data_IF_785559200391
#
_entry.id   IF_785559200391
#
_cell.length_a   1.000
_cell.length_b   1.000
_cell.length_c   1.000
_cell.angle_alpha   90.00
_cell.angle_beta   90.00
_cell.angle_gamma   90.00
#
_symmetry.space_group_name_H-M   'P 1'
#
loop_
_entity.id
_entity.type
_entity.pdbx_description
1 polymer ?
#
# COMPACT_ATOMS: atom_id res chain seq x y z
N UNK A 1 14.47 -14.83 5.67
CA UNK A 1 13.40 -13.90 6.59
C UNK A 1 12.87 -13.90 5.87
N UNK A 2 10.80 -14.35 6.43
CA UNK A 2 10.13 -14.00 6.26
C UNK A 2 9.46 -12.02 6.71
N UNK A 3 9.96 -11.32 6.39
CA UNK A 3 10.05 -10.00 6.63
C UNK A 3 7.87 -9.75 6.91
N UNK A 4 7.60 -9.86 8.60
CA UNK A 4 6.35 -10.23 8.25
C UNK A 4 5.32 -8.82 7.17
N UNK A 5 4.25 -9.64 6.74
CA UNK A 5 3.63 -8.68 6.30
C UNK A 5 2.75 -7.64 6.60
N UNK A 6 2.53 -7.39 8.26
CA UNK A 6 2.56 -6.45 8.70
C UNK A 6 3.50 -5.05 8.87
N UNK A 7 4.70 -5.66 8.99
CA UNK A 7 5.78 -4.67 8.60
C UNK A 7 6.28 -4.07 7.43
N UNK A 8 5.62 -4.85 6.50
CA UNK A 8 5.92 -4.26 5.12
C UNK A 8 4.41 -3.51 4.45
N UNK A 9 3.37 -3.72 5.34
CA UNK A 9 2.17 -3.19 5.66
C UNK A 9 2.15 -1.65 5.46
N UNK A 10 2.89 -1.37 6.90
CA UNK A 10 3.17 -0.15 7.87
C UNK A 10 4.30 0.35 6.88
N UNK A 11 5.57 -0.07 6.77
CA UNK A 11 6.49 0.54 5.80
C UNK A 11 6.01 0.89 3.91
N UNK A 12 5.21 0.15 4.03
CA UNK A 12 4.77 1.55 3.01
C UNK A 12 3.76 2.11 2.94
N UNK A 13 2.95 2.10 4.10
CA UNK A 13 2.21 3.51 4.51
C UNK A 13 2.69 4.42 4.93
N UNK A 14 3.81 4.48 5.79
CA UNK A 14 4.68 5.53 5.93
C UNK A 14 5.28 6.21 4.64
N UNK A 15 5.71 5.22 4.33
CA UNK A 15 6.65 6.15 2.90
C UNK A 15 5.84 6.59 2.01
N UNK A 16 4.62 6.19 1.60
CA UNK A 16 3.77 6.40 0.90
C UNK A 16 3.25 7.61 1.26
N UNK A 17 3.17 7.47 2.55
CA UNK A 17 2.72 8.84 3.45
C UNK A 17 3.99 10.45 2.89
N UNK A 18 5.15 9.79 3.14
CA UNK A 18 6.20 10.83 3.47
C UNK A 18 6.48 11.66 2.05
N UNK A 19 6.49 10.26 1.02
CA UNK A 19 6.93 10.87 -0.33
C UNK A 19 6.01 12.00 -0.65
N UNK A 20 4.73 11.57 -0.50
CA UNK A 20 3.17 12.38 -0.79
C UNK A 20 3.87 13.83 0.18
N UNK A 21 3.98 13.88 1.22
CA UNK A 21 3.98 15.27 2.18
C UNK A 21 5.37 15.90 1.34
N UNK A 22 6.43 15.31 0.95
CA UNK A 22 7.36 15.46 0.49
C UNK A 22 7.05 16.15 -1.20
N UNK A 23 6.21 15.80 -1.88
CA UNK A 23 5.62 16.14 -3.22
C UNK A 23 4.97 17.36 -3.45
N UNK A 24 4.41 17.59 -2.30
CA UNK A 24 3.51 18.55 -1.68
C UNK A 24 3.87 19.83 -1.49
N UNK A 25 4.98 19.42 -0.39
CA UNK A 25 5.70 20.60 0.08
C UNK A 25 6.75 21.15 -1.16
N UNK A 26 7.10 20.39 -2.09
CA UNK A 26 8.17 21.08 -3.02
C UNK A 26 7.35 21.63 -4.22
N UNK A 27 5.96 21.08 -4.54
CA UNK A 27 4.94 21.69 -5.57
C UNK A 27 5.19 23.31 -4.82
N UNK A 28 4.72 23.61 -3.41
CA UNK A 28 4.53 24.40 -2.66
C UNK A 28 5.55 25.58 -3.40
N UNK A 29 7.00 25.22 -2.42
CA UNK A 29 7.91 25.71 -3.03
C UNK A 29 8.51 26.05 -4.52
N UNK A 30 8.18 25.55 -5.52
CA UNK A 30 8.54 25.72 -6.50
C UNK A 30 7.06 26.22 -7.74
N UNK A 31 6.11 26.53 -6.43
CA UNK A 31 5.29 27.03 -7.46
C UNK A 31 4.69 26.39 -8.56
N UNK A 32 4.59 25.08 -8.75
CA UNK A 32 4.05 24.47 -9.89
C UNK A 32 4.51 22.56 -9.54
N UNK A 33 3.11 21.85 -9.91
CA UNK A 33 3.75 20.53 -9.64
C UNK A 33 4.30 19.76 -10.83
N UNK A 34 4.19 20.34 -12.15
CA UNK A 34 5.57 20.20 -12.95
C UNK A 34 6.88 20.43 -12.84
N UNK A 35 7.41 19.90 -11.40
CA UNK A 35 8.80 19.98 -10.94
C UNK A 35 9.34 18.74 -11.02
N UNK A 36 10.85 18.32 -11.58
CA UNK A 36 11.34 16.72 -11.67
C UNK A 36 11.11 16.06 -10.89
N UNK A 37 11.51 16.60 -9.08
CA UNK A 37 10.78 16.68 -7.82
C UNK A 37 10.10 15.75 -7.61
N UNK A 38 9.17 16.60 -7.28
CA UNK A 38 7.44 16.74 -7.46
C UNK A 38 7.20 15.59 -7.97
N UNK A 39 7.10 15.19 -8.88
CA UNK A 39 6.86 14.27 -10.02
C UNK A 39 7.53 12.82 -9.35
N UNK A 40 9.23 12.73 -9.18
CA UNK A 40 9.50 11.90 -8.95
C UNK A 40 8.75 11.19 -7.13
N UNK A 41 9.23 12.16 -6.75
CA UNK A 41 8.27 11.86 -5.21
C UNK A 41 6.83 11.34 -5.73
N UNK A 42 6.33 12.02 -6.59
CA UNK A 42 4.44 11.55 -6.41
C UNK A 42 4.47 9.88 -7.36
N UNK A 43 5.53 9.64 -8.15
CA UNK A 43 5.71 8.28 -8.58
C UNK A 43 6.28 7.21 -7.45
N UNK A 44 7.18 8.02 -6.99
CA UNK A 44 7.38 6.84 -5.46
C UNK A 44 6.16 6.58 -4.65
N UNK A 45 5.46 7.28 -4.06
CA UNK A 45 4.40 7.33 -3.18
C UNK A 45 3.54 6.63 -4.13
N UNK A 46 2.95 6.98 -5.76
CA UNK A 46 1.93 5.83 -6.06
C UNK A 46 2.66 4.05 -5.99
N UNK A 47 3.57 4.19 -6.02
CA UNK A 47 4.57 2.83 -5.77
C UNK A 47 4.17 2.23 -4.64
N UNK A 48 4.63 2.89 -3.76
CA UNK A 48 3.91 2.33 -1.84
C UNK A 48 2.41 2.26 -2.00
N UNK A 49 1.70 3.06 -2.37
CA UNK A 49 0.51 2.59 -2.38
C UNK A 49 -0.07 1.66 -2.95
N UNK A 50 0.61 1.90 -4.33
CA UNK A 50 -0.13 0.22 -4.89
C UNK A 50 0.30 -0.83 -3.99
N UNK A 51 2.01 -1.23 -3.61
CA UNK A 51 2.23 -2.09 -2.96
C UNK A 51 1.41 -2.11 -1.82
N UNK A 52 0.85 -1.32 -0.81
CA UNK A 52 0.11 -1.51 -0.04
C UNK A 52 -1.40 -2.02 0.00
N UNK A 53 -1.59 -1.68 -1.08
CA UNK A 53 -3.23 -2.04 -1.90
C UNK A 53 -2.96 -3.63 -2.24
N UNK A 54 -2.18 -4.04 -2.71
CA UNK A 54 -1.68 -5.39 -3.06
C UNK A 54 -1.84 -6.29 -1.58
N UNK A 55 -0.96 -5.77 -0.47
CA UNK A 55 -1.18 -6.10 0.60
C UNK A 55 -2.42 -6.69 0.72
N UNK A 56 -3.24 -5.08 0.87
CA UNK A 56 -4.46 -5.37 1.37
C UNK A 56 -5.33 -6.23 0.69
N UNK A 57 -5.50 -6.55 -0.24
CA UNK A 57 -6.25 -7.37 -1.80
C UNK A 57 -6.10 -8.63 -1.24
N UNK A 58 -4.25 -9.19 -1.12
CA UNK A 58 -4.11 -10.79 -1.19
C UNK A 58 -4.99 -10.79 0.55
N UNK A 59 -4.43 -10.40 1.51
CA UNK A 59 -5.03 -10.37 2.70
C UNK A 59 -6.96 -10.60 2.86
N UNK A 60 -7.44 -10.31 1.97
CA UNK A 60 -8.77 -9.76 1.89
C UNK A 60 -9.30 -11.57 1.25
N UNK A 61 -8.64 -11.65 -0.09
CA UNK A 61 -8.77 -12.64 -0.43
C UNK A 61 -8.46 -14.44 0.18
N UNK A 62 -7.57 -14.29 1.13
CA UNK A 62 -6.81 -15.23 1.78
C UNK A 62 -8.13 -15.77 3.15
N UNK A 63 -8.69 -14.48 3.66
CA UNK A 63 -9.73 -14.58 4.65
C UNK A 63 -10.97 -15.09 3.39
N UNK A 64 -11.31 -14.60 2.76
CA UNK A 64 -12.15 -15.29 1.73
C UNK A 64 -12.41 -16.65 2.02
N UNK A 65 -10.85 -17.13 0.98
CA UNK A 65 -10.42 -18.54 1.15
C UNK A 65 -10.46 -19.35 1.96
N UNK A 66 -10.22 -19.08 3.39
CA UNK A 66 -10.25 -19.53 5.05
C UNK A 66 -12.03 -19.93 5.28
N UNK A 67 -12.11 -18.68 4.88
CA UNK A 67 -14.31 -18.41 5.49
C UNK A 67 -15.08 -19.59 4.57
N UNK A 68 -14.76 -19.34 3.33
CA UNK A 68 -15.09 -20.90 2.10
C UNK A 68 -14.48 -22.29 2.76
N UNK A 69 -13.47 -22.14 3.00
CA UNK A 69 -13.31 -23.88 3.17
C UNK A 69 -13.55 -24.38 4.57
N UNK A 70 -14.16 -23.26 5.97
CA UNK A 70 -14.63 -23.70 6.79
C UNK A 70 -16.24 -23.98 6.63
N UNK A 71 -16.73 -23.36 6.15
CA UNK A 71 -18.02 -23.11 5.52
C UNK A 71 -18.43 -24.69 5.14
N UNK A 72 -17.66 -24.82 4.04
CA UNK A 72 -17.79 -26.62 3.17
C UNK A 72 -17.61 -27.50 4.79
N UNK A 73 -16.90 -27.49 5.76
CA UNK A 73 -16.41 -28.64 6.11
C UNK A 73 -17.99 -28.34 7.52
N UNK A 74 -18.43 -27.33 7.81
CA UNK A 74 -19.73 -27.73 8.31
C UNK A 74 -20.67 -27.82 7.68
N UNK A 75 -20.98 -28.15 6.60
CA UNK A 75 -22.53 -28.35 5.94
C UNK A 75 -21.95 -30.29 5.71
N UNK A 76 -20.79 -30.85 6.19
CA UNK A 76 -20.30 -31.87 6.20
C UNK A 76 -20.70 -33.02 7.52
N UNK A 77 -20.59 -32.09 8.54
CA UNK A 77 -21.08 -32.56 9.78
C UNK A 77 -23.12 -32.64 9.93
#
# INVERSE_FOLDING_TARGET
MRQGSNFMALFYALFGILFMYLAYSNSIEAGTVFNFWTILLTLFAAIDFYRLYLIFRFRMAAKKMIEKEQNKKNDKE
#
